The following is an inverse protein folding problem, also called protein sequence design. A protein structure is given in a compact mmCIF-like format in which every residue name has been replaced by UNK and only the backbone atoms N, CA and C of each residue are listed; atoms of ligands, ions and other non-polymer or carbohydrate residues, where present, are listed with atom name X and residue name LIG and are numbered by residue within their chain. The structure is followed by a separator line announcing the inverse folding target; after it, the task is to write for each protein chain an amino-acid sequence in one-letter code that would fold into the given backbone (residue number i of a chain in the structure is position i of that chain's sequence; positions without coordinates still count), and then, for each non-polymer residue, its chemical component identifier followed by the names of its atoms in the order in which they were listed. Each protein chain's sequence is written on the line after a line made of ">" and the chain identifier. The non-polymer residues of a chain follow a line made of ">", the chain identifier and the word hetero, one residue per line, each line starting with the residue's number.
data_IF_351183091966
#
_entry.id   IF_351183091966
#
_cell.length_a   1.000
_cell.length_b   1.000
_cell.length_c   1.000
_cell.angle_alpha   90.00
_cell.angle_beta   90.00
_cell.angle_gamma   90.00
#
_symmetry.space_group_name_H-M   'P 1'
#
loop_
_entity.id
_entity.type
_entity.pdbx_description
1 polymer ?
#
# COMPACT_ATOMS: atom_id res chain seq x y z
N UNK A 1 7.90 15.60 -3.15
CA UNK A 1 8.08 13.35 -3.76
C UNK A 1 8.44 13.75 -4.94
N UNK A 2 9.19 12.97 -4.95
CA UNK A 2 10.14 12.06 -6.25
C UNK A 2 9.02 11.26 -6.91
N UNK A 3 8.84 10.92 -8.44
CA UNK A 3 8.33 10.39 -9.70
C UNK A 3 8.19 8.48 -8.51
N UNK A 4 9.56 8.08 -8.36
CA UNK A 4 9.50 7.13 -8.01
C UNK A 4 8.73 6.64 -6.56
N UNK A 5 9.02 7.55 -5.77
CA UNK A 5 8.28 7.51 -4.29
C UNK A 5 6.96 7.66 -4.03
N UNK A 6 6.47 8.13 -5.09
CA UNK A 6 4.86 8.42 -5.28
C UNK A 6 4.56 7.12 -5.76
N UNK A 7 5.27 6.33 -6.36
CA UNK A 7 4.80 5.00 -7.02
C UNK A 7 4.41 4.14 -6.10
N UNK A 8 5.73 4.38 -5.37
CA UNK A 8 6.06 3.42 -4.26
C UNK A 8 4.82 3.66 -3.28
N UNK A 9 4.56 4.31 -2.70
CA UNK A 9 3.60 5.23 -2.25
C UNK A 9 2.43 4.63 -2.57
N UNK A 10 1.43 4.69 -3.34
CA UNK A 10 0.71 4.24 -4.39
C UNK A 10 0.30 2.87 -4.22
N UNK A 11 1.42 1.67 -4.56
CA UNK A 11 1.47 0.25 -4.43
C UNK A 11 1.77 0.25 -3.09
N UNK A 12 2.05 0.56 -1.92
CA UNK A 12 1.82 0.51 -0.25
C UNK A 12 0.11 0.46 -0.27
N UNK A 13 -0.39 1.88 -0.28
CA UNK A 13 -1.42 2.43 0.16
C UNK A 13 -2.37 0.94 -0.69
N UNK A 14 -2.25 0.91 -2.21
CA UNK A 14 -2.99 -0.78 -2.21
C UNK A 14 -3.00 -2.03 -2.08
N UNK A 15 -1.60 -1.76 -1.26
CA UNK A 15 -1.63 -3.10 -0.77
C UNK A 15 -2.25 -3.28 0.46
N UNK A 16 -2.19 -2.14 1.35
CA UNK A 16 -2.78 -2.19 2.87
C UNK A 16 -3.94 -2.24 2.90
N UNK A 17 -4.57 -1.44 1.78
CA UNK A 17 -6.06 -1.63 1.84
C UNK A 17 -6.69 -2.79 1.52
N UNK A 18 -5.97 -3.88 1.05
CA UNK A 18 -6.34 -5.36 1.12
C UNK A 18 -7.34 -5.62 1.75
N UNK A 19 -6.53 -5.85 3.17
CA UNK A 19 -7.36 -6.23 4.26
C UNK A 19 -8.04 -5.69 4.33
N UNK A 20 -8.24 -4.61 4.02
CA UNK A 20 -9.80 -3.78 4.95
C UNK A 20 -10.19 -3.07 5.55
N UNK A 21 -10.47 -1.46 5.55
CA UNK A 21 -10.57 -0.66 7.16
C UNK A 21 -9.77 0.19 7.78
N UNK A 22 -8.38 -0.28 6.18
CA UNK A 22 -7.33 1.38 6.57
C UNK A 22 -7.37 2.25 6.74
N UNK A 23 -7.28 2.77 8.21
CA UNK A 23 -7.00 4.06 8.64
C UNK A 23 -5.70 4.85 8.17
N UNK A 24 -5.86 6.38 8.33
CA UNK A 24 -4.97 7.10 7.80
C UNK A 24 -3.92 7.52 8.39
N UNK A 25 -3.71 6.93 9.83
CA UNK A 25 -3.15 6.93 10.59
C UNK A 25 -2.16 5.83 10.14
N UNK A 26 -3.05 4.29 10.38
CA UNK A 26 -2.35 3.01 10.22
C UNK A 26 -1.19 2.86 8.77
N UNK A 27 -2.05 3.94 7.30
CA UNK A 27 -1.11 3.44 6.28
C UNK A 27 -0.22 5.11 6.60
N UNK A 28 -0.37 5.89 7.30
CA UNK A 28 0.94 6.68 7.69
C UNK A 28 2.16 6.14 8.72
N UNK A 29 1.43 5.65 9.48
CA UNK A 29 2.68 4.62 10.37
C UNK A 29 3.60 3.79 10.07
N UNK A 30 2.71 2.86 8.77
CA UNK A 30 3.34 1.91 8.23
C UNK A 30 4.35 2.45 7.08
N UNK A 31 3.74 3.57 6.60
CA UNK A 31 4.96 3.78 5.07
C UNK A 31 6.10 4.86 6.18
N UNK A 32 5.83 5.54 7.06
CA UNK A 32 6.91 5.76 7.84
C UNK A 32 7.97 4.76 8.33
N UNK A 33 7.99 3.39 8.83
CA UNK A 33 8.07 2.21 9.20
C UNK A 33 8.61 1.70 8.20
N UNK A 34 8.19 2.00 6.99
CA UNK A 34 9.02 1.52 5.72
C UNK A 34 10.61 2.44 4.93
N UNK A 35 10.53 3.76 5.76
CA UNK A 35 11.52 4.68 5.73
C UNK A 35 10.75 5.54 4.93
N UNK A 36 9.49 5.79 4.27
CA UNK A 36 9.05 6.77 3.41
C UNK A 36 8.84 8.26 4.35
N UNK A 37 9.10 9.19 3.86
CA UNK A 37 8.94 10.68 4.75
C UNK A 37 7.90 11.19 4.23
N UNK A 38 6.95 10.70 4.40
CA UNK A 38 5.45 11.32 3.92
C UNK A 38 4.96 12.13 5.19
N UNK A 39 4.12 13.10 4.97
CA UNK A 39 4.03 14.12 5.45
C UNK A 39 2.34 13.89 5.55
N UNK A 40 1.16 14.18 6.62
CA UNK A 40 -0.26 13.93 6.14
C UNK A 40 -0.52 14.31 5.24
N UNK A 41 -0.33 15.85 4.68
CA UNK A 41 -0.87 16.31 3.89
C UNK A 41 -0.73 15.30 2.65
N UNK A 42 0.50 15.03 2.33
CA UNK A 42 0.95 14.18 0.92
C UNK A 42 0.43 13.02 1.16
N UNK A 43 -0.03 12.14 2.20
CA UNK A 43 -0.70 11.09 2.31
C UNK A 43 -2.23 11.34 1.53
N UNK A 44 -2.62 12.06 2.51
CA UNK A 44 -4.08 12.80 1.97
C UNK A 44 -4.70 13.26 0.32
N UNK A 45 -3.46 13.48 -0.04
CA UNK A 45 -3.11 13.94 -1.86
C UNK A 45 -3.32 12.55 -2.57
N UNK A 46 -2.24 12.00 -2.23
CA UNK A 46 -2.77 10.40 -2.87
C UNK A 46 -3.51 9.74 -2.89
N UNK A 47 -4.41 9.59 -1.50
CA UNK A 47 -5.38 8.92 -1.31
C UNK A 47 -6.56 9.49 -2.11
N UNK A 48 -7.17 10.38 -1.98
CA UNK A 48 -7.86 12.18 -3.17
C UNK A 48 -7.68 11.07 -4.14
N UNK A 49 -6.59 11.45 -5.06
CA UNK A 49 -6.07 10.90 -6.16
C UNK A 49 -6.65 9.31 -6.36
N UNK A 50 -6.20 8.61 -5.48
CA UNK A 50 -6.60 7.01 -5.65
C UNK A 50 -8.60 7.04 -5.65
N UNK A 51 -8.90 7.26 -4.51
CA UNK A 51 -10.36 7.65 -4.17
C UNK A 51 -10.95 7.91 -5.61
N UNK A 52 -10.32 9.19 -5.99
CA UNK A 52 -10.70 9.99 -7.67
C UNK A 52 -10.77 8.92 -8.50
N UNK A 53 -9.66 8.30 -8.82
CA UNK A 53 -9.70 7.15 -9.99
C UNK A 53 -10.64 6.14 -9.48
N UNK A 54 -11.42 6.00 -8.25
CA UNK A 54 -11.65 4.42 -8.01
C UNK A 54 -11.17 3.37 -7.24
N UNK A 55 -9.61 3.36 -7.26
CA UNK A 55 -8.66 2.31 -6.89
C UNK A 55 -8.91 1.98 -5.47
N UNK A 56 -9.71 3.21 -5.05
CA UNK A 56 -9.61 3.23 -3.56
C UNK A 56 -11.14 3.78 -2.97
N UNK A 57 -11.83 2.82 -2.31
CA UNK A 57 -12.93 3.15 -1.40
C UNK A 57 -12.80 4.01 -0.15
N UNK A 58 -13.15 4.77 0.41
CA UNK A 58 -13.70 5.38 1.50
C UNK A 58 -14.77 5.72 2.39
N UNK A 59 -15.02 4.79 3.50
CA UNK A 59 -15.56 4.98 4.14
C UNK A 59 -15.92 6.10 5.50
N UNK A 60 -16.26 6.81 5.21
CA UNK A 60 -16.61 7.51 6.96
C UNK A 60 -16.99 7.08 8.01
N UNK A 61 -16.67 7.18 9.77
CA UNK A 61 -17.21 6.68 10.24
C UNK A 61 -18.67 7.23 10.91
N UNK A 62 -19.36 5.88 10.94
CA UNK A 62 -20.92 6.66 11.89
C UNK A 62 -20.58 7.71 12.81
N UNK A 63 -21.85 8.41 12.87
CA UNK A 63 -22.01 9.42 13.93
C UNK A 63 -21.40 9.48 14.98
N UNK A 64 -20.49 9.86 15.43
CA UNK A 64 -19.38 9.44 17.10
C UNK A 64 -18.10 9.89 17.12
N UNK A 65 -17.77 9.56 15.88
CA UNK A 65 -16.17 9.85 16.00
C UNK A 65 -15.84 10.90 14.68
N UNK A 66 -16.06 12.22 14.83
CA UNK A 66 -16.09 12.99 13.72
C UNK A 66 -14.45 12.98 13.25
N UNK A 67 -14.70 12.49 11.54
CA UNK A 67 -12.71 12.67 11.04
C UNK A 67 -12.13 11.37 11.10
N UNK A 68 -12.92 10.14 11.67
CA UNK A 68 -11.91 9.11 11.69
C UNK A 68 -12.50 8.12 10.01
N UNK A 69 -11.94 8.06 9.01
CA UNK A 69 -12.18 7.72 7.19
C UNK A 69 -11.38 6.66 7.77
N UNK A 70 -11.72 5.53 6.77
CA UNK A 70 -10.98 3.73 6.51
C UNK A 70 -11.20 4.11 4.76
N UNK A 71 -10.22 3.31 4.84
CA UNK A 71 -10.13 2.96 2.96
C UNK A 71 -10.03 1.62 2.90
N UNK A 72 -10.37 1.33 1.80
CA UNK A 72 -10.25 -0.42 1.30
C UNK A 72 -9.69 -0.42 0.14
N UNK A 73 -9.39 -1.07 -0.63
CA UNK A 73 -8.86 -1.13 -2.01
C UNK A 73 -10.03 -1.70 -2.99
N UNK A 74 -10.69 -1.03 -3.94
CA UNK A 74 -11.83 -2.26 -4.70
C UNK A 74 -11.03 -2.70 -5.79
N UNK A 75 -12.09 -3.29 -6.49
CA UNK A 75 -11.60 -4.51 -6.89
C UNK A 75 -10.27 -3.56 -8.49
N UNK A 76 -11.27 -2.51 -9.05
CA UNK A 76 -10.23 -1.94 -9.59
C UNK A 76 -9.15 -1.91 -9.34
N UNK A 77 -8.85 -1.03 -8.02
CA UNK A 77 -7.38 -0.98 -7.04
C UNK A 77 -6.67 -2.52 -7.02
N UNK A 78 -7.46 -3.51 -6.88
CA UNK A 78 -7.08 -4.79 -6.85
C UNK A 78 -5.77 -5.36 -8.34
N UNK A 79 -6.78 -4.95 -9.03
CA UNK A 79 -5.86 -4.99 -10.82
C UNK A 79 -5.00 -4.72 -10.47
N UNK A 80 -5.23 -3.24 -10.83
CA UNK A 80 -4.23 -1.99 -10.23
C UNK A 80 -3.18 -2.33 -9.68
N UNK A 81 -3.01 -2.61 -8.35
CA UNK A 81 -1.88 -3.64 -7.54
C UNK A 81 -1.27 -4.49 -8.16
N UNK A 82 -1.91 -5.42 -8.86
CA UNK A 82 -0.93 -6.85 -9.30
C UNK A 82 -0.24 -5.94 -10.66
N UNK A 83 -0.69 -5.15 -11.52
CA UNK A 83 -0.27 -4.63 -12.60
C UNK A 83 0.98 -3.81 -12.64
N UNK A 84 0.86 -2.55 -10.92
CA UNK A 84 1.85 -2.05 -10.87
C UNK A 84 2.86 -3.39 -9.64
N UNK A 85 2.26 -4.25 -9.39
CA UNK A 85 3.45 -4.92 -8.82
C UNK A 85 4.36 -6.06 -9.97
N UNK A 86 3.76 -6.24 -11.42
CA UNK A 86 4.24 -6.78 -12.82
C UNK A 86 5.09 -5.78 -13.08
N UNK A 87 4.84 -4.62 -12.92
CA UNK A 87 5.69 -3.19 -13.39
C UNK A 87 6.85 -3.12 -12.95
N UNK A 88 7.25 -3.14 -11.22
CA UNK A 88 8.05 -2.98 -10.51
C UNK A 88 8.97 -4.47 -10.75
N UNK A 89 8.03 -5.40 -10.60
CA UNK A 89 9.04 -6.61 -10.93
C UNK A 89 9.86 -6.90 -12.01
N UNK A 90 9.49 -6.06 -13.26
CA UNK A 90 9.97 -5.75 -14.92
C UNK A 90 11.29 -5.44 -14.05
N UNK A 91 10.82 -4.11 -14.14
CA UNK A 91 12.08 -2.76 -14.08
C UNK A 91 12.91 -3.07 -12.70
N UNK A 92 12.70 -3.96 -11.79
CA UNK A 92 14.09 -4.36 -10.92
C UNK A 92 14.44 -5.04 -11.66
N UNK A 93 14.41 -6.26 -12.07
CA UNK A 93 15.08 -7.11 -13.66
C UNK A 93 15.79 -6.48 -14.22
N UNK A 94 15.46 -5.25 -15.07
CA UNK A 94 15.66 -4.51 -16.06
C UNK A 94 17.07 -3.72 -15.29
N UNK A 95 17.17 -3.30 -13.92
CA UNK A 95 17.85 -2.22 -13.38
C UNK A 95 19.05 -2.97 -12.84
N UNK A 96 18.46 -3.82 -12.33
CA UNK A 96 19.35 -4.48 -10.86
C UNK A 96 20.19 -6.17 -11.22
N UNK A 97 19.47 -6.33 -12.63
CA UNK A 97 19.63 -7.81 -12.93
C UNK A 97 18.89 -8.97 -11.64
N UNK A 98 19.59 -9.79 -11.36
CA UNK A 98 20.01 -10.81 -10.07
C UNK A 98 20.46 -10.03 -8.50
N UNK A 99 21.33 -9.29 -8.31
CA UNK A 99 21.96 -8.56 -7.66
C UNK A 99 21.25 -7.53 -7.09
N UNK A 100 19.93 -7.36 -6.34
CA UNK A 100 19.67 -6.15 -5.15
C UNK A 100 20.52 -5.59 -4.95
N UNK A 101 20.65 -4.25 -4.86
CA UNK A 101 21.19 -3.26 -3.51
C UNK A 101 20.56 -3.82 -2.23
N UNK A 102 21.88 -3.67 -1.27
CA UNK A 102 20.99 -3.58 0.29
C UNK A 102 20.52 -3.04 0.03
N UNK A 103 19.38 -3.19 1.28
CA UNK A 103 18.26 -2.17 1.69
C UNK A 103 18.92 -1.10 2.66
N UNK A 104 18.22 -0.03 3.04
CA UNK A 104 18.97 1.27 3.50
C UNK A 104 18.92 1.16 5.04
N UNK A 105 20.00 1.19 5.91
CA UNK A 105 20.15 1.06 7.31
C UNK A 105 19.39 1.50 7.87
N UNK A 106 18.01 1.90 7.91
CA UNK A 106 17.06 2.75 8.54
C UNK A 106 15.55 1.99 8.01
N UNK A 107 15.68 1.23 7.05
CA UNK A 107 14.57 0.30 6.20
C UNK A 107 14.39 -0.59 7.67
N UNK A 108 13.24 -0.82 8.34
CA UNK A 108 13.45 -2.03 9.69
C UNK A 108 13.21 -3.45 8.29
N UNK A 109 13.76 -4.55 8.71
CA UNK A 109 13.72 -5.53 8.29
C UNK A 109 12.62 -6.53 8.56
N UNK A 110 12.16 -5.97 9.77
CA UNK A 110 10.75 -6.85 10.56
C UNK A 110 9.63 -5.95 9.88
N UNK A 111 8.64 -7.41 9.51
CA UNK A 111 7.38 -7.13 9.55
C UNK A 111 6.32 -6.57 8.16
N UNK A 112 7.56 -6.40 7.10
CA UNK A 112 6.92 -5.22 5.58
C UNK A 112 6.40 -6.31 5.02
N UNK A 113 6.54 -8.03 5.40
CA UNK A 113 5.77 -8.77 4.78
C UNK A 113 4.43 -9.27 5.51
N UNK A 114 3.75 -8.76 7.32
CA UNK A 114 3.43 -9.57 7.85
C UNK A 114 1.55 -9.39 7.27
N UNK A 115 1.58 -8.39 6.51
CA UNK A 115 0.15 -8.06 5.42
C UNK A 115 -0.09 -9.06 4.59
N UNK A 116 1.20 -9.74 4.24
CA UNK A 116 0.91 -11.03 2.92
C UNK A 116 0.59 -12.24 4.11
N UNK A 117 0.83 -12.15 4.90
CA UNK A 117 0.53 -13.40 5.93
C UNK A 117 -0.77 -13.52 6.44
N UNK A 118 -1.62 -12.61 5.92
CA UNK A 118 -3.40 -13.74 6.21
C UNK A 118 -3.94 -13.72 4.93
N UNK A 119 -4.00 -15.23 5.63
CA UNK A 119 -5.37 -15.59 4.45
C UNK A 119 -5.20 -15.72 2.77
N UNK A 120 -4.33 -16.65 2.26
CA UNK A 120 -4.75 -17.46 0.72
C UNK A 120 -4.17 -18.37 0.33
N UNK A 121 -3.52 -19.10 1.43
CA UNK A 121 -3.35 -20.56 1.66
C UNK A 121 -4.12 -21.69 1.86
N UNK A 122 -5.34 -21.50 2.53
CA UNK A 122 -6.50 -22.55 3.27
C UNK A 122 -7.53 -22.89 2.64
N UNK A 123 -7.49 -22.15 1.71
CA UNK A 123 -9.05 -22.51 1.21
C UNK A 123 -9.02 -23.33 -0.31
N UNK A 124 -7.68 -24.31 -0.55
CA UNK A 124 -7.48 -24.99 -1.70
C UNK A 124 -7.41 -26.48 -1.33
N UNK A 125 -7.94 -26.78 -0.16
CA UNK A 125 -7.02 -28.19 0.65
C UNK A 125 -8.41 -29.02 0.24
N UNK A 126 -10.00 -28.32 0.69
CA UNK A 126 -10.74 -29.05 0.92
C UNK A 126 -12.29 -28.58 0.08
N UNK A 127 -12.03 -29.58 -1.12
CA UNK A 127 -13.09 -29.47 -2.39
C UNK A 127 -12.88 -30.79 -2.69
#
# INVERSE_FOLDING_TARGET
>A
MRAVERAAIRVHILGIGLNGDASDHLILDELQRRGYRVRPGELRSVLDELVGRGLVGVCEAPAGYPGRRTYETTPAGRMSWAEECRALSKLTHEVFGTRLPPLPPHVGIDDSQAWLSTRDLEDAEDS
#
